data_IF_318897451137
#
_entry.id   IF_318897451137
#
_cell.length_a   1.000
_cell.length_b   1.000
_cell.length_c   1.000
_cell.angle_alpha   90.00
_cell.angle_beta   90.00
_cell.angle_gamma   90.00
#
_symmetry.space_group_name_H-M   'P 1'
#
loop_
_entity.id
_entity.type
_entity.pdbx_description
1 polymer ?
#
# COMPACT_ATOMS: atom_id res chain seq x y z
N UNK A 1 15.14 16.99 -8.51
CA UNK A 1 14.69 15.50 -7.92
C UNK A 1 13.64 15.56 -7.14
N UNK A 2 12.18 15.02 -8.23
CA UNK A 2 11.02 14.82 -7.73
C UNK A 2 10.85 14.46 -5.67
N UNK A 3 10.16 15.42 -5.06
CA UNK A 3 10.21 14.86 -4.12
C UNK A 3 8.89 13.90 -3.86
N UNK A 4 8.82 12.78 -3.07
CA UNK A 4 7.19 12.23 -3.26
C UNK A 4 6.89 11.81 -1.42
N UNK A 5 5.95 12.23 -1.06
CA UNK A 5 5.60 11.45 0.00
C UNK A 5 4.24 10.99 0.87
N UNK A 6 4.33 9.68 0.56
CA UNK A 6 3.28 8.80 1.29
C UNK A 6 2.81 8.89 2.60
N UNK A 7 1.44 8.95 2.94
CA UNK A 7 1.11 8.91 4.38
C UNK A 7 0.07 7.65 5.07
N UNK A 8 0.39 6.62 5.60
CA UNK A 8 0.19 6.15 5.99
C UNK A 8 1.21 4.44 5.24
N UNK A 9 1.48 3.46 6.24
CA UNK A 9 2.22 2.60 6.05
C UNK A 9 1.86 1.32 6.15
N UNK A 10 1.06 1.17 5.67
CA UNK A 10 -0.02 0.12 5.20
C UNK A 10 -0.14 -0.41 3.97
N UNK A 11 -0.92 -1.48 3.72
CA UNK A 11 -0.54 -2.67 1.92
C UNK A 11 -0.83 -1.37 1.30
N UNK A 12 -1.68 -0.56 0.98
CA UNK A 12 -1.39 0.81 0.02
C UNK A 12 -0.38 1.45 0.10
N UNK A 13 -0.10 1.78 1.00
CA UNK A 13 1.28 2.93 1.16
C UNK A 13 2.18 2.62 0.42
N UNK A 14 2.49 1.28 1.47
CA UNK A 14 3.61 0.52 0.61
C UNK A 14 3.85 0.22 -0.86
N UNK A 15 2.44 -0.66 -1.46
CA UNK A 15 2.37 -0.43 -2.64
C UNK A 15 2.31 0.73 -3.58
N UNK A 16 2.12 1.94 -3.11
CA UNK A 16 2.35 3.10 -3.85
C UNK A 16 3.51 3.49 -3.63
N UNK A 17 3.83 3.29 -2.76
CA UNK A 17 5.68 3.73 -2.26
C UNK A 17 6.48 2.95 -3.34
N UNK A 18 6.61 1.67 -3.42
CA UNK A 18 7.47 0.96 -4.65
C UNK A 18 6.76 1.44 -5.83
N UNK A 19 5.91 1.38 -6.39
CA UNK A 19 5.74 1.75 -7.78
C UNK A 19 5.84 2.96 -8.11
N UNK A 20 6.27 4.15 -7.12
CA UNK A 20 6.19 5.67 -7.52
C UNK A 20 8.29 5.54 -7.68
N UNK A 21 8.53 4.51 -7.07
CA UNK A 21 10.16 4.06 -7.65
C UNK A 21 10.23 3.39 -8.79
N UNK A 22 9.61 2.49 -9.30
CA UNK A 22 9.36 2.15 -10.23
C UNK A 22 9.26 3.17 -11.52
N UNK A 23 8.24 3.90 -11.70
CA UNK A 23 8.13 5.13 -12.36
C UNK A 23 8.55 6.32 -12.47
N UNK A 24 9.44 6.18 -11.44
CA UNK A 24 10.11 7.52 -11.25
C UNK A 24 11.55 7.18 -10.40
N UNK A 25 12.03 6.50 -10.91
CA UNK A 25 13.42 5.89 -10.58
C UNK A 25 14.30 6.71 -9.84
N UNK A 26 14.25 8.68 -10.44
CA UNK A 26 14.99 9.26 -9.75
C UNK A 26 14.31 10.15 -8.79
N UNK A 27 12.87 9.63 -8.12
CA UNK A 27 12.52 10.29 -7.38
C UNK A 27 12.68 10.00 -5.60
N UNK A 28 12.53 10.98 -4.89
CA UNK A 28 13.20 10.72 -3.49
C UNK A 28 11.42 10.59 -3.08
N UNK A 29 11.74 9.10 -2.34
CA UNK A 29 10.18 8.70 -2.04
C UNK A 29 10.74 8.61 -0.73
N UNK A 30 9.47 9.16 0.22
CA UNK A 30 9.21 8.55 1.99
C UNK A 30 8.19 8.42 2.01
N UNK A 31 7.98 7.32 2.98
CA UNK A 31 6.29 6.88 3.78
C UNK A 31 6.71 7.25 5.18
N UNK A 32 5.53 7.98 5.24
CA UNK A 32 5.29 8.03 6.57
C UNK A 32 4.18 7.00 7.41
N UNK A 33 4.48 6.83 8.80
CA UNK A 33 3.92 5.56 9.66
C UNK A 33 3.72 6.69 10.70
N UNK A 34 2.21 6.21 11.35
CA UNK A 34 1.97 7.27 12.25
C UNK A 34 2.73 6.58 13.76
N UNK A 35 1.81 5.29 13.31
CA UNK A 35 2.26 4.02 14.36
C UNK A 35 3.86 4.16 14.75
N UNK A 36 4.74 2.77 15.96
CA UNK A 36 5.90 2.41 15.91
C UNK A 36 6.17 1.50 14.81
N UNK A 37 5.12 1.06 14.09
CA UNK A 37 5.19 -0.10 12.88
C UNK A 37 4.35 -0.30 12.32
N UNK A 38 4.82 -0.74 10.95
CA UNK A 38 3.78 -0.87 9.66
C UNK A 38 3.29 -1.95 9.30
N UNK A 39 2.46 -1.71 8.69
CA UNK A 39 1.66 -2.93 8.17
C UNK A 39 0.94 -3.86 9.04
N UNK A 40 0.88 -3.54 10.15
CA UNK A 40 -0.17 -4.16 11.21
C UNK A 40 -1.02 -4.66 11.04
N UNK A 41 -1.83 -3.85 10.01
CA UNK A 41 -3.44 -4.45 9.55
C UNK A 41 -2.95 -6.24 8.50
N UNK A 42 -1.82 -5.74 8.00
CA UNK A 42 -1.72 -6.82 7.05
C UNK A 42 -1.04 -8.17 7.53
N UNK A 43 -0.50 -7.95 8.73
CA UNK A 43 -0.34 -8.59 9.73
C UNK A 43 -1.31 -9.57 10.54
N UNK A 44 -2.64 -8.97 10.35
CA UNK A 44 -2.97 -9.80 11.37
C UNK A 44 -4.52 -10.25 10.55
N UNK A 45 -4.70 -9.53 9.36
CA UNK A 45 -5.47 -9.50 8.72
C UNK A 45 -6.02 -11.27 8.22
N UNK A 46 -6.58 -11.79 7.67
CA UNK A 46 -6.97 -13.66 7.36
C UNK A 46 -6.57 -14.47 9.02
N UNK A 47 -6.39 -14.29 9.88
CA UNK A 47 -6.39 -14.33 10.99
C UNK A 47 -4.79 -14.91 11.07
N UNK A 48 -3.89 -13.42 10.89
CA UNK A 48 -2.64 -13.72 10.85
C UNK A 48 -1.93 -14.73 8.91
N UNK A 49 -2.95 -15.17 8.28
CA UNK A 49 -2.32 -15.30 6.92
C UNK A 49 -2.45 -14.65 6.11
N UNK A 50 -3.08 -13.45 6.14
CA UNK A 50 -3.23 -12.78 5.21
C UNK A 50 -4.22 -13.08 4.20
N UNK A 51 -5.34 -12.76 3.47
CA UNK A 51 -5.97 -12.61 2.51
C UNK A 51 -6.07 -12.04 1.84
N UNK A 52 -5.12 -11.95 1.05
CA UNK A 52 -3.68 -11.11 0.11
C UNK A 52 -5.09 -10.49 -1.46
N UNK A 53 -6.00 -11.32 -1.90
CA UNK A 53 -6.65 -11.18 -2.51
C UNK A 53 -7.95 -11.98 -2.77
N UNK A 54 -8.89 -11.87 -3.80
CA UNK A 54 -9.63 -13.12 -4.43
C UNK A 54 -9.84 -13.57 -5.44
N UNK A 55 -9.62 -14.89 -5.94
CA UNK A 55 -9.25 -14.84 -6.93
C UNK A 55 -10.67 -14.69 -8.07
N UNK A 56 -11.18 -13.73 -8.34
CA UNK A 56 -12.05 -13.19 -9.50
C UNK A 56 -11.15 -12.84 -10.52
N UNK A 57 -11.33 -13.33 -12.14
CA UNK A 57 -10.35 -12.73 -13.14
C UNK A 57 -11.24 -12.51 -13.91
N UNK A 58 -12.71 -11.97 -13.64
CA UNK A 58 -13.39 -10.57 -14.42
C UNK A 58 -13.30 -9.70 -13.82
N UNK A 59 -12.78 -8.81 -14.56
CA UNK A 59 -12.82 -7.11 -13.92
C UNK A 59 -14.18 -6.83 -13.48
N UNK A 60 -15.47 -7.21 -14.94
CA UNK A 60 -16.78 -6.15 -14.35
C UNK A 60 -17.36 -7.49 -12.83
N UNK A 61 -17.19 -8.44 -13.14
CA UNK A 61 -17.89 -9.21 -11.93
C UNK A 61 -16.99 -9.22 -10.63
N UNK A 62 -15.64 -8.71 -10.68
CA UNK A 62 -14.74 -8.49 -9.62
C UNK A 62 -15.68 -7.13 -9.00
N UNK A 63 -15.92 -6.10 -9.77
CA UNK A 63 -16.33 -4.75 -9.37
C UNK A 63 -17.42 -4.50 -8.55
N UNK A 64 -18.42 -5.86 -8.64
CA UNK A 64 -19.72 -6.01 -8.46
C UNK A 64 -19.58 -6.10 -7.10
N UNK A 65 -18.20 -7.16 -6.21
CA UNK A 65 -17.84 -7.25 -4.91
C UNK A 65 -18.03 -6.38 -4.16
N UNK A 66 -17.39 -4.34 -4.55
CA UNK A 66 -17.24 -3.85 -4.35
C UNK A 66 -18.45 -2.84 -4.47
N UNK A 67 -20.17 -2.50 -3.86
CA UNK A 67 -21.05 -2.11 -4.35
C UNK A 67 -21.09 -0.46 -3.81
N UNK A 68 -19.87 -0.20 -2.56
CA UNK A 68 -19.78 1.20 -2.66
C UNK A 68 -18.50 1.88 -3.35
N UNK A 69 -18.11 1.88 -5.10
CA UNK A 69 -17.18 1.94 -5.69
C UNK A 69 -16.84 1.39 -6.86
N UNK A 70 -17.95 0.46 -6.69
CA UNK A 70 -17.28 -0.66 -8.46
C UNK A 70 -17.30 0.32 -9.85
N UNK A 71 -17.62 1.25 -10.03
CA UNK A 71 -17.79 1.78 -11.13
C UNK A 71 -16.42 2.71 -11.15
N UNK A 72 -16.25 2.91 -10.16
CA UNK A 72 -14.43 3.71 -10.17
C UNK A 72 -13.59 2.86 -10.48
N UNK A 73 -13.83 1.64 -9.67
CA UNK A 73 -12.90 0.41 -10.01
C UNK A 73 -12.61 -0.05 -10.83
N UNK A 74 -13.60 -0.25 -11.97
CA UNK A 74 -13.54 -0.87 -13.35
C UNK A 74 -12.27 -0.41 -14.02
N UNK A 75 -12.14 0.70 -13.91
CA UNK A 75 -10.95 1.28 -14.48
C UNK A 75 -9.40 0.75 -13.76
N UNK A 76 -9.59 0.70 -12.71
CA UNK A 76 -8.62 0.35 -12.07
C UNK A 76 -8.23 -1.05 -12.22
N UNK A 77 -8.93 -2.22 -12.15
CA UNK A 77 -8.70 -3.36 -12.11
C UNK A 77 -8.67 -3.80 -13.88
N UNK A 78 -9.09 -2.92 -14.67
CA UNK A 78 -8.54 -3.33 -15.84
C UNK A 78 -6.78 -3.00 -16.25
N UNK A 79 -5.84 -1.80 -15.20
CA UNK A 79 -4.87 -1.65 -14.79
C UNK A 79 -4.11 -2.97 -14.04
N UNK A 80 -4.69 -3.69 -13.30
CA UNK A 80 -4.16 -3.79 -12.18
C UNK A 80 -5.60 -4.24 -11.19
N UNK A 81 -5.08 -6.11 -11.80
CA UNK A 81 -6.59 -6.72 -10.85
C UNK A 81 -5.82 -7.74 -9.94
N UNK A 82 -6.81 -8.96 -9.59
CA UNK A 82 -5.85 -10.21 -8.87
C UNK A 82 -5.16 -10.72 -9.27
N UNK A 83 -4.77 -11.28 -11.03
CA UNK A 83 -4.37 -11.81 -11.50
C UNK A 83 -2.73 -11.14 -11.69
N UNK A 84 -2.34 -9.92 -11.31
CA UNK A 84 -1.54 -9.06 -11.29
C UNK A 84 -0.85 -9.16 -10.30
N UNK A 85 -2.22 -9.17 -9.34
CA UNK A 85 -1.72 -9.23 -7.36
C UNK A 85 -0.66 -10.65 -7.06
N UNK A 86 -1.10 -11.81 -7.48
CA UNK A 86 -0.94 -13.21 -7.26
C UNK A 86 0.85 -12.90 -8.14
N UNK A 87 1.00 -12.77 -9.47
CA UNK A 87 2.33 -12.51 -10.12
C UNK A 87 3.30 -11.79 -9.58
N UNK A 88 2.81 -10.82 -9.01
CA UNK A 88 3.69 -9.74 -8.15
C UNK A 88 3.82 -10.05 -6.86
N UNK A 89 3.39 -11.10 -6.06
CA UNK A 89 3.55 -11.73 -4.95
C UNK A 89 4.52 -12.98 -5.26
N UNK A 90 4.17 -13.66 -6.29
CA UNK A 90 5.20 -14.90 -6.88
C UNK A 90 6.68 -14.51 -7.31
N UNK A 91 6.53 -13.50 -8.20
CA UNK A 91 7.86 -12.91 -8.53
C UNK A 91 8.48 -12.67 -7.84
N UNK A 92 8.54 -12.36 -6.45
CA UNK A 92 9.26 -12.39 -5.42
C UNK A 92 9.24 -12.75 -4.39
N UNK A 93 9.04 -14.01 -4.83
CA UNK A 93 9.13 -15.44 -3.62
C UNK A 93 8.04 -15.90 -2.82
N UNK A 94 7.08 -15.24 -2.66
CA UNK A 94 5.40 -15.36 -2.13
C UNK A 94 4.76 -16.12 -3.17
N UNK A 95 4.51 -17.41 -3.18
CA UNK A 95 3.74 -18.47 -3.24
C UNK A 95 2.48 -18.18 -2.79
N UNK A 96 1.40 -18.03 -3.66
CA UNK A 96 -0.08 -18.09 -3.66
C UNK A 96 -0.80 -19.17 -3.68
N UNK A 97 -1.76 -19.47 -2.90
CA UNK A 97 -2.81 -20.60 -2.75
C UNK A 97 -4.18 -19.94 -3.21
N UNK A 98 -5.00 -20.63 -3.78
CA UNK A 98 -6.80 -20.41 -3.81
C UNK A 98 -7.22 -21.59 -2.90
N UNK A 99 -7.95 -20.81 -2.41
CA UNK A 99 -9.14 -21.89 -1.43
C UNK A 99 -10.30 -22.02 -2.07
N UNK A 100 -11.15 -23.15 -1.93
CA UNK A 100 -12.47 -23.70 -1.92
C UNK A 100 -13.24 -22.09 -2.27
N UNK A 101 -13.11 -21.08 -1.87
CA UNK A 101 -14.42 -19.75 -1.34
C UNK A 101 -13.47 -18.74 -2.10
N UNK A 102 -12.52 -19.13 -2.93
CA UNK A 102 -11.82 -17.75 -4.39
C UNK A 102 -10.92 -17.07 -3.15
N UNK A 103 -10.94 -17.37 -1.73
CA UNK A 103 -9.29 -16.15 -1.25
C UNK A 103 -8.31 -17.11 -1.44
N UNK A 104 -7.41 -15.88 -1.39
CA UNK A 104 -5.53 -16.11 -1.53
C UNK A 104 -4.95 -15.96 -0.63
N UNK A 105 -4.22 -16.91 -0.26
CA UNK A 105 -2.93 -16.66 0.74
C UNK A 105 -1.80 -16.74 0.28
N UNK A 106 -0.73 -16.77 1.25
CA UNK A 106 0.69 -17.58 1.02
C UNK A 106 0.21 -18.80 1.49
N UNK A 107 0.98 -19.66 0.42
CA UNK A 107 1.31 -20.97 0.53
C UNK A 107 1.41 -21.55 2.01
N UNK A 108 2.40 -21.07 2.59
CA UNK A 108 2.77 -20.89 4.26
C UNK A 108 1.96 -20.55 4.97
N UNK A 109 1.07 -19.70 4.97
CA UNK A 109 -0.39 -19.30 5.91
C UNK A 109 0.52 -17.90 6.53
N UNK A 110 1.31 -17.80 6.32
CA UNK A 110 1.59 -16.52 7.38
C UNK A 110 2.00 -15.45 6.53
N UNK A 111 0.84 -14.94 7.21
CA UNK A 111 0.93 -13.21 6.86
C UNK A 111 2.81 -11.96 6.39
N UNK A 112 3.53 -12.53 7.83
CA UNK A 112 4.65 -12.58 7.65
C UNK A 112 5.72 -12.49 6.47
N UNK A 113 4.76 -13.62 5.58
CA UNK A 113 5.50 -13.48 4.01
C UNK A 113 5.00 -12.18 3.51
N UNK A 114 4.09 -11.62 3.41
CA UNK A 114 3.59 -10.33 2.65
C UNK A 114 4.19 -9.53 3.25
N UNK A 115 4.32 -9.62 4.48
CA UNK A 115 4.65 -8.27 5.23
C UNK A 115 6.40 -7.86 4.52
N UNK A 116 7.10 -8.97 4.99
CA UNK A 116 8.66 -9.22 4.32
C UNK A 116 8.64 -8.59 3.09
N UNK A 117 8.16 -9.29 2.05
CA UNK A 117 7.94 -8.69 0.59
C UNK A 117 7.66 -7.30 0.66
N UNK A 118 6.65 -7.08 1.56
CA UNK A 118 6.79 -5.55 0.95
C UNK A 118 7.89 -4.62 1.31
N UNK A 119 8.30 -5.03 2.62
CA UNK A 119 9.54 -4.50 3.50
C UNK A 119 10.75 -4.30 2.82
N UNK A 120 10.68 -5.30 1.96
CA UNK A 120 12.10 -5.98 1.56
C UNK A 120 12.22 -5.09 0.22
N UNK A 121 11.32 -5.12 -0.69
CA UNK A 121 11.13 -4.91 -2.38
C UNK A 121 10.79 -3.20 -1.61
N UNK A 122 10.29 -2.37 -0.99
CA UNK A 122 10.41 -0.95 -0.53
C UNK A 122 12.16 -0.92 -0.32
N UNK A 123 12.82 -1.63 0.70
CA UNK A 123 14.20 -1.17 0.72
C UNK A 123 14.79 -1.24 -0.71
N UNK A 124 14.94 -1.98 -1.24
CA UNK A 124 15.66 -2.37 -2.79
C UNK A 124 15.16 -1.53 -3.61
N UNK A 125 14.14 -0.71 -4.13
CA UNK A 125 13.98 0.43 -4.42
C UNK A 125 14.04 1.37 -3.87
N UNK A 126 14.55 1.88 -2.49
CA UNK A 126 14.80 2.94 -1.83
C UNK A 126 13.98 3.77 -1.44
N UNK A 127 12.81 3.16 -1.39
CA UNK A 127 11.71 4.23 -0.27
C UNK A 127 11.89 3.92 0.97
N UNK A 128 12.28 5.42 1.49
CA UNK A 128 12.60 5.75 2.86
C UNK A 128 11.03 5.57 3.89
N UNK A 129 11.51 4.78 4.84
CA UNK A 129 10.25 4.84 6.00
C UNK A 129 10.50 5.30 6.94
N UNK A 130 9.95 6.24 7.89
CA UNK A 130 9.86 6.92 9.07
C UNK A 130 8.84 6.91 9.49
N UNK A 131 8.74 5.83 11.05
CA UNK A 131 7.26 5.32 11.64
C UNK A 131 7.54 6.21 13.12
N UNK A 132 6.64 6.47 13.72
CA UNK A 132 6.40 6.76 15.19
C UNK A 132 6.15 8.56 14.85
N UNK A 133 5.67 8.71 13.55
CA UNK A 133 6.10 10.10 12.51
C UNK A 133 4.46 10.54 12.25
N UNK A 134 3.61 11.14 12.78
CA UNK A 134 1.84 10.94 12.54
C UNK A 134 2.02 12.59 11.49
N UNK A 135 1.87 12.79 10.60
CA UNK A 135 1.14 13.53 9.31
C UNK A 135 0.07 14.47 10.32
N UNK A 136 0.30 15.37 11.16
CA UNK A 136 -1.19 16.42 11.23
C UNK A 136 -2.31 17.25 10.29
N UNK A 137 -1.22 17.80 9.49
CA UNK A 137 -1.92 18.75 8.19
C UNK A 137 -0.92 18.70 7.07
N UNK A 138 -1.32 18.76 6.29
CA UNK A 138 -1.13 18.82 4.56
C UNK A 138 -1.70 20.47 4.17
N UNK A 139 -0.92 21.16 3.51
CA UNK A 139 -1.21 22.20 3.14
C UNK A 139 -0.78 22.83 1.51
N UNK A 140 -1.54 23.11 0.55
CA UNK A 140 -0.58 23.23 -0.78
C UNK A 140 -0.20 24.83 -0.69
N UNK A 141 1.12 24.23 -1.24
CA UNK A 141 1.63 26.58 -1.23
C UNK A 141 0.93 26.74 -2.62
N UNK A 142 1.61 27.86 -2.78
CA UNK A 142 1.46 28.81 -3.98
C UNK A 142 2.16 28.23 -4.99
N UNK A 143 3.75 27.58 -5.02
CA UNK A 143 4.48 26.89 -5.59
C UNK A 143 3.77 25.88 -6.43
N UNK A 144 3.06 24.70 -5.79
CA UNK A 144 2.36 24.14 -6.15
C UNK A 144 2.47 22.90 -5.45
N UNK A 145 3.65 23.14 -4.32
CA UNK A 145 4.00 22.06 -3.57
C UNK A 145 3.08 21.68 -2.63
N UNK A 146 3.43 20.79 -1.64
CA UNK A 146 2.35 20.59 -0.77
C UNK A 146 3.58 20.56 0.62
N UNK A 147 3.16 21.83 1.71
CA UNK A 147 4.02 21.78 2.93
C UNK A 147 3.07 20.39 4.26
N UNK A 148 4.01 19.86 4.36
CA UNK A 148 3.64 18.45 5.42
C UNK A 148 3.52 19.09 6.89
N UNK A 149 2.86 19.14 7.79
CA UNK A 149 2.74 19.58 9.45
C UNK A 149 2.72 18.39 9.68
N UNK A 150 3.42 17.97 11.12
CA UNK A 150 3.74 16.45 11.51
C UNK A 150 3.42 16.83 13.08
N UNK A 151 3.05 15.99 13.93
CA UNK A 151 2.72 16.10 15.70
C UNK A 151 4.11 15.93 16.18
N UNK A 152 5.01 15.64 15.92
CA UNK A 152 6.48 15.03 16.47
C UNK A 152 7.85 15.36 15.71
N UNK A 153 7.05 16.41 14.98
CA UNK A 153 8.50 16.58 13.77
C UNK A 153 8.21 17.93 13.07
N UNK A 154 9.65 18.49 12.52
CA UNK A 154 9.59 19.89 12.13
C UNK A 154 8.50 19.68 10.61
N UNK A 155 8.31 20.83 10.13
CA UNK A 155 7.51 20.81 9.27
C UNK A 155 8.81 20.68 7.87
N UNK A 156 7.74 19.94 6.93
CA UNK A 156 8.71 19.44 5.31
C UNK A 156 8.10 19.64 4.03
N UNK A 157 8.43 20.07 3.48
CA UNK A 157 7.87 20.28 1.99
C UNK A 157 8.03 19.05 0.90
N UNK A 158 6.94 19.04 0.47
CA UNK A 158 6.90 17.69 -0.71
C UNK A 158 6.15 18.11 -1.86
N UNK A 159 7.13 17.52 -3.68
CA UNK A 159 6.51 18.10 -4.36
C UNK A 159 4.93 16.87 -5.13
N UNK A 160 4.86 16.09 -4.25
CA UNK A 160 3.89 15.25 -4.41
C UNK A 160 3.26 14.54 -3.16
N UNK A 161 2.40 14.01 -3.05
CA UNK A 161 1.40 13.51 -1.73
C UNK A 161 0.58 12.59 -2.47
N UNK A 162 1.04 11.44 -1.69
CA UNK A 162 0.00 10.18 -1.87
C UNK A 162 -0.60 9.53 -0.49
N UNK A 163 -2.11 10.19 -0.37
CA UNK A 163 -2.58 9.51 0.79
C UNK A 163 -2.65 8.30 0.82
N UNK A 164 -2.58 7.18 2.08
CA UNK A 164 -2.92 6.16 2.29
C UNK A 164 -2.77 5.86 3.73
N UNK A 165 -4.03 6.54 4.55
CA UNK A 165 -3.85 6.75 5.88
C UNK A 165 -4.89 5.65 6.51
N UNK A 166 -5.48 5.05 5.37
CA UNK A 166 -6.92 3.68 6.14
C UNK A 166 -8.46 4.41 6.16
N UNK A 167 -8.58 3.48 6.76
CA UNK A 167 -9.99 4.47 7.14
C UNK A 167 -10.23 4.41 8.78
N UNK A 168 -11.49 5.41 9.42
CA UNK A 168 -11.43 5.00 10.56
C UNK A 168 -11.39 4.11 11.56
N UNK A 169 -12.24 3.07 11.11
CA UNK A 169 -12.74 2.11 12.21
C UNK A 169 -11.38 1.31 12.22
N UNK A 170 -11.01 0.53 13.28
CA UNK A 170 -9.93 -0.45 13.63
C UNK A 170 -10.41 -1.29 14.60
N UNK A 171 -11.63 -2.15 14.18
CA UNK A 171 -11.95 -3.29 15.62
C UNK A 171 -11.03 -3.93 15.23
N UNK A 172 -9.68 -4.16 16.27
CA UNK A 172 -9.19 -5.49 16.29
C UNK A 172 -9.64 -6.12 17.69
#
# INVERSE_FOLDING_TARGET
>A
MVSIVVIGGGASGFFSAIHAKYFFPDSDVILFEKGKEVLQKVRISGGGRCNVTHACFDTRQLTEFYPRGGKALLSVFQQFQPEDTMQWFSSRGVELKVEDDNRVFPVSDLSQDIVDCLLQEAKSVGVKIQTACGVKSIHRLESGDFSCHFHNAPERVFNRVIMASGGGETRL
#
